data_IF_823109070386
#
_entry.id   IF_823109070386
#
_cell.length_a   1.000
_cell.length_b   1.000
_cell.length_c   1.000
_cell.angle_alpha   90.00
_cell.angle_beta   90.00
_cell.angle_gamma   90.00
#
_symmetry.space_group_name_H-M   'P 1'
#
loop_
_entity.id
_entity.type
_entity.pdbx_description
1 polymer ?
#
# COMPACT_ATOMS: atom_id res chain seq x y z
N UNK A 1 16.90 -11.01 26.06
CA UNK A 1 15.17 -11.94 25.02
C UNK A 1 14.13 -10.63 24.83
N UNK A 2 14.11 -10.26 23.23
CA UNK A 2 13.49 -9.48 22.99
C UNK A 2 11.90 -10.01 22.38
N UNK A 3 11.16 -10.42 23.45
CA UNK A 3 10.10 -10.57 23.80
C UNK A 3 8.84 -9.75 22.45
N UNK A 4 9.26 -9.39 21.29
CA UNK A 4 8.55 -8.87 20.48
C UNK A 4 7.26 -10.23 20.24
N UNK A 5 6.44 -10.42 21.04
CA UNK A 5 5.04 -11.36 20.26
C UNK A 5 4.53 -10.49 19.35
N UNK A 6 4.79 -11.24 17.68
CA UNK A 6 4.43 -10.85 16.70
C UNK A 6 2.89 -11.60 16.27
N UNK A 7 2.13 -10.42 16.91
CA UNK A 7 0.78 -11.00 16.24
C UNK A 7 0.74 -11.02 14.88
N UNK A 8 -0.10 -12.49 14.79
CA UNK A 8 -0.40 -13.00 13.64
C UNK A 8 -1.97 -12.54 13.30
N UNK A 9 -1.51 -11.19 12.33
CA UNK A 9 -2.61 -10.38 11.59
C UNK A 9 -2.93 -11.18 10.66
N UNK A 10 -4.20 -11.65 10.37
CA UNK A 10 -5.18 -11.97 9.19
C UNK A 10 -4.31 -11.57 7.72
N UNK A 11 -4.55 -12.75 6.58
CA UNK A 11 -3.81 -12.38 5.87
C UNK A 11 -4.45 -11.44 5.38
N UNK A 12 -5.79 -10.90 5.06
CA UNK A 12 -6.27 -9.55 4.22
C UNK A 12 -5.02 -8.32 4.95
N UNK A 13 -5.62 -8.37 6.96
CA UNK A 13 -4.32 -7.06 7.28
C UNK A 13 -2.98 -7.23 7.14
N UNK A 14 -2.15 -7.91 6.78
CA UNK A 14 -0.97 -8.32 6.33
C UNK A 14 -0.90 -7.74 5.23
N UNK A 15 -1.59 -8.70 3.99
CA UNK A 15 -1.40 -7.67 3.00
C UNK A 15 -1.71 -6.35 2.65
N UNK A 16 -2.84 -5.35 3.80
CA UNK A 16 -2.84 -4.13 3.51
C UNK A 16 -2.19 -3.60 3.85
N UNK A 17 -1.28 -4.19 5.15
CA UNK A 17 -0.13 -3.25 5.98
C UNK A 17 1.21 -3.34 4.73
N UNK A 18 0.95 -4.51 4.37
CA UNK A 18 2.05 -4.24 2.54
C UNK A 18 1.88 -3.39 1.66
N UNK A 19 0.38 -3.78 1.39
CA UNK A 19 0.27 -2.84 0.16
C UNK A 19 0.49 -1.36 0.40
N UNK A 20 0.04 -0.68 1.84
CA UNK A 20 0.10 0.63 1.85
C UNK A 20 1.60 1.03 2.37
N UNK A 21 2.59 0.17 2.97
CA UNK A 21 3.80 0.44 2.68
C UNK A 21 4.40 0.64 1.49
N UNK A 22 4.37 -0.59 0.27
CA UNK A 22 4.74 -0.10 -0.78
C UNK A 22 4.60 0.83 -1.47
N UNK A 23 3.41 1.32 -1.29
CA UNK A 23 2.68 2.76 -1.72
C UNK A 23 3.22 4.12 -0.80
N UNK A 24 3.28 3.68 -0.05
CA UNK A 24 4.25 4.99 0.79
C UNK A 24 5.84 5.17 -0.06
N UNK A 25 6.23 3.99 0.07
CA UNK A 25 7.26 4.04 -0.93
C UNK A 25 7.60 4.74 -2.00
N UNK A 26 6.50 3.99 -2.82
CA UNK A 26 5.94 4.41 -4.38
C UNK A 26 6.29 6.42 -4.63
N UNK A 27 5.02 7.22 -3.76
CA UNK A 27 4.85 8.16 -3.64
C UNK A 27 6.09 8.98 -2.83
N UNK A 28 6.96 8.65 -2.31
CA UNK A 28 8.32 8.62 -1.69
C UNK A 28 9.27 8.98 -2.99
N UNK A 29 9.36 7.94 -3.61
CA UNK A 29 10.50 7.59 -5.00
C UNK A 29 9.46 8.63 -6.07
N UNK A 30 8.62 9.09 -6.61
CA UNK A 30 7.86 9.68 -7.31
C UNK A 30 7.67 10.55 -7.56
N UNK A 31 7.28 11.39 -5.93
CA UNK A 31 6.31 12.45 -5.54
C UNK A 31 6.14 13.46 -6.52
N UNK A 32 7.71 14.04 -6.94
CA UNK A 32 7.46 15.22 -7.67
C UNK A 32 7.57 15.22 -9.22
N UNK A 33 7.46 13.94 -9.59
CA UNK A 33 6.92 13.18 -10.91
C UNK A 33 5.34 13.51 -10.93
N UNK A 34 4.56 13.08 -10.01
CA UNK A 34 3.27 13.06 -10.20
C UNK A 34 2.69 13.99 -10.27
N UNK A 35 1.70 14.37 -11.46
CA UNK A 35 1.05 15.36 -11.93
C UNK A 35 -0.13 15.29 -10.53
N UNK A 36 -0.49 16.65 -9.98
CA UNK A 36 -1.94 17.00 -9.32
C UNK A 36 -2.87 16.53 -9.69
N UNK A 37 -3.40 15.41 -8.91
CA UNK A 37 -4.51 14.63 -9.33
C UNK A 37 -4.28 13.32 -10.04
N UNK A 38 -3.35 12.89 -9.99
CA UNK A 38 -2.99 11.73 -10.64
C UNK A 38 -3.90 10.18 -9.50
N UNK A 39 -4.65 10.05 -10.29
CA UNK A 39 -5.85 8.80 -9.32
C UNK A 39 -4.55 7.68 -9.52
N UNK A 40 -4.17 6.90 -8.73
CA UNK A 40 -3.17 5.91 -8.42
C UNK A 40 -4.40 4.84 -8.18
N UNK A 41 -4.02 3.21 -8.92
CA UNK A 41 -5.15 2.08 -8.42
C UNK A 41 -3.64 1.10 -7.90
N UNK A 42 -3.61 0.49 -6.47
CA UNK A 42 -3.21 -0.95 -6.28
C UNK A 42 -4.13 -2.19 -6.10
N UNK A 43 -3.85 -3.00 -7.00
CA UNK A 43 -4.06 -4.04 -6.79
C UNK A 43 -3.32 -5.50 -6.07
N UNK A 44 -4.26 -5.74 -5.13
CA UNK A 44 -3.46 -6.71 -4.25
C UNK A 44 -3.71 -8.18 -4.42
N UNK A 45 -2.76 -8.99 -4.74
CA UNK A 45 -3.06 -10.26 -4.89
C UNK A 45 -2.57 -11.46 -4.20
N UNK A 46 -3.01 -12.52 -4.30
CA UNK A 46 -2.36 -13.87 -3.58
C UNK A 46 -2.10 -14.93 -4.37
N UNK A 47 -1.79 -16.27 -4.04
CA UNK A 47 -1.43 -16.75 -4.66
C UNK A 47 -3.20 -17.94 -4.89
N UNK A 48 -3.63 -17.18 -4.59
CA UNK A 48 -5.45 -17.88 -5.19
C UNK A 48 -5.77 -16.92 -6.20
N UNK A 49 -5.62 -15.58 -6.07
CA UNK A 49 -6.27 -14.61 -6.94
C UNK A 49 -6.69 -13.21 -6.21
N UNK A 50 -7.35 -12.65 -6.63
CA UNK A 50 -7.28 -11.03 -6.58
C UNK A 50 -7.93 -11.16 -5.03
N UNK A 51 -7.32 -10.24 -3.82
CA UNK A 51 -7.75 -10.46 -2.59
C UNK A 51 -8.56 -8.91 -2.87
N UNK A 52 -8.11 -7.51 -2.89
CA UNK A 52 -8.89 -6.17 -3.41
C UNK A 52 -7.99 -5.28 -4.12
N UNK A 53 -8.55 -4.31 -4.22
CA UNK A 53 -7.95 -3.05 -4.61
C UNK A 53 -8.07 -2.08 -3.90
N UNK A 54 -7.41 -0.81 -3.88
CA UNK A 54 -6.97 0.55 -3.49
C UNK A 54 -6.84 1.56 -4.10
N UNK A 55 -7.96 2.64 -3.98
CA UNK A 55 -7.32 3.44 -5.26
C UNK A 55 -7.20 4.31 -4.53
N UNK A 56 -5.85 5.14 -4.87
CA UNK A 56 -5.40 6.46 -3.63
C UNK A 56 -5.94 7.79 -4.83
N UNK A 57 -6.30 8.65 -3.89
CA UNK A 57 -6.52 9.95 -5.04
C UNK A 57 -4.90 10.91 -4.56
N UNK A 58 -4.31 11.01 -4.71
CA UNK A 58 -2.96 12.03 -4.78
C UNK A 58 -3.32 12.91 -4.90
N UNK A 59 -4.34 14.10 -3.97
CA UNK A 59 -4.25 14.90 -3.58
C UNK A 59 -3.07 15.88 -3.17
N UNK A 60 -2.07 15.87 -4.78
CA UNK A 60 -0.54 16.30 -4.89
C UNK A 60 -1.16 17.77 -4.57
N UNK A 61 -0.95 18.28 -3.30
CA UNK A 61 -0.90 19.47 -2.76
C UNK A 61 0.24 20.11 -3.33
N UNK A 62 0.63 21.05 -5.01
CA UNK A 62 1.86 21.46 -5.31
C UNK A 62 1.65 22.99 -4.50
#
# INVERSE_FOLDING_TARGET
MDDTEGVELPDRTAAWLGATGAWEEFIREFNDELETGTALQVDVHDQDGPLFRISFRAEILR
#
